data_IF_618389249918
#
_entry.id   IF_618389249918
#
_cell.length_a   1.000
_cell.length_b   1.000
_cell.length_c   1.000
_cell.angle_alpha   90.00
_cell.angle_beta   90.00
_cell.angle_gamma   90.00
#
_symmetry.space_group_name_H-M   'P 1'
#
loop_
_entity.id
_entity.type
_entity.pdbx_description
1 polymer ?
#
# COMPACT_ATOMS: atom_id res chain seq x y z
N UNK A 1 25.68 10.77 -17.08
CA UNK A 1 24.40 10.82 -16.67
C UNK A 1 24.72 9.21 -16.54
N UNK A 2 24.43 8.73 -15.00
CA UNK A 2 24.25 6.99 -15.04
C UNK A 2 22.99 6.87 -15.03
N UNK A 3 22.15 6.71 -15.79
CA UNK A 3 20.54 6.54 -15.70
C UNK A 3 20.12 5.59 -14.05
N UNK A 4 20.73 4.70 -14.07
CA UNK A 4 20.48 3.71 -12.84
C UNK A 4 20.69 4.39 -11.49
N UNK A 5 21.69 5.05 -11.51
CA UNK A 5 21.66 5.88 -9.83
C UNK A 5 20.92 7.33 -9.98
N UNK A 6 19.91 7.99 -11.21
CA UNK A 6 19.31 8.90 -11.25
C UNK A 6 17.83 8.26 -11.06
N UNK A 7 17.70 7.10 -10.76
CA UNK A 7 16.44 6.20 -10.35
C UNK A 7 16.44 5.80 -9.32
N UNK A 8 17.32 5.61 -8.71
CA UNK A 8 17.73 5.32 -7.41
C UNK A 8 17.86 6.28 -6.54
N UNK A 9 18.16 7.56 -7.23
CA UNK A 9 17.73 8.75 -6.18
C UNK A 9 16.40 9.12 -5.90
N UNK A 10 15.65 8.90 -7.27
CA UNK A 10 14.18 9.23 -6.98
C UNK A 10 13.10 8.57 -6.32
N UNK A 11 14.08 6.90 -5.76
CA UNK A 11 13.14 5.84 -5.75
C UNK A 11 13.95 5.69 -3.75
N UNK A 12 14.93 6.55 -3.40
CA UNK A 12 15.05 6.55 -2.31
C UNK A 12 15.63 8.20 -1.99
N UNK A 13 14.97 9.26 -2.01
CA UNK A 13 15.05 10.98 -1.76
C UNK A 13 15.57 10.19 -0.38
N UNK A 14 16.69 11.70 -0.52
CA UNK A 14 17.27 12.22 1.07
C UNK A 14 16.41 12.52 1.82
N UNK A 15 16.57 12.24 3.11
CA UNK A 15 16.11 12.61 3.96
C UNK A 15 16.52 14.24 4.28
N UNK A 16 15.17 15.31 5.01
CA UNK A 16 15.60 16.45 5.21
C UNK A 16 15.21 16.24 6.68
N UNK A 17 16.17 17.19 7.91
CA UNK A 17 16.08 17.12 9.25
C UNK A 17 14.95 17.28 10.02
N UNK A 18 13.86 17.69 8.69
CA UNK A 18 12.43 17.31 9.33
C UNK A 18 11.84 16.07 9.38
N UNK A 19 11.88 15.56 9.01
CA UNK A 19 11.82 13.81 7.75
C UNK A 19 12.25 12.80 9.56
N UNK A 20 13.45 13.36 10.06
CA UNK A 20 14.18 12.36 10.86
C UNK A 20 13.83 12.57 12.25
N UNK A 21 13.52 11.32 12.97
CA UNK A 21 13.01 11.95 14.61
C UNK A 21 13.68 10.68 15.04
N UNK A 22 14.58 10.56 16.10
CA UNK A 22 14.96 11.97 16.51
C UNK A 22 15.83 12.64 15.50
N UNK A 23 16.10 14.30 15.58
CA UNK A 23 16.61 14.97 14.58
C UNK A 23 18.33 14.65 14.85
N UNK A 24 18.93 14.47 15.82
CA UNK A 24 20.46 13.94 16.29
C UNK A 24 20.53 12.43 14.71
N UNK A 25 19.67 12.31 14.60
CA UNK A 25 20.30 10.80 13.57
C UNK A 25 20.00 10.59 12.05
N UNK A 26 20.01 12.70 11.91
CA UNK A 26 20.15 12.88 10.78
C UNK A 26 21.20 12.63 9.63
N UNK A 27 22.50 12.62 10.43
CA UNK A 27 23.77 11.99 9.32
C UNK A 27 23.69 10.58 8.83
N UNK A 28 23.37 9.79 10.09
CA UNK A 28 23.30 8.15 9.91
C UNK A 28 21.95 7.84 8.78
N UNK A 29 20.86 8.47 9.01
CA UNK A 29 19.76 8.22 7.99
C UNK A 29 20.48 8.64 6.79
N UNK A 30 21.01 10.03 6.50
CA UNK A 30 22.07 10.40 5.00
C UNK A 30 22.21 9.46 4.66
N UNK A 31 23.37 8.80 5.93
CA UNK A 31 24.71 7.78 5.40
C UNK A 31 23.73 6.48 4.82
N UNK A 32 22.72 6.06 5.92
CA UNK A 32 21.76 5.05 5.60
C UNK A 32 21.09 4.91 3.85
N UNK A 33 20.79 6.42 3.55
CA UNK A 33 20.00 6.31 2.49
C UNK A 33 21.21 6.80 1.28
N UNK A 34 22.06 7.42 1.13
CA UNK A 34 23.33 6.84 0.37
C UNK A 34 23.91 4.97 0.14
N UNK A 35 23.85 4.40 0.92
CA UNK A 35 23.72 3.37 0.63
C UNK A 35 22.39 2.39 -0.14
N UNK A 36 21.33 3.19 0.41
CA UNK A 36 20.15 2.14 0.06
C UNK A 36 20.08 2.84 -1.80
N UNK A 37 20.97 4.10 -1.78
CA UNK A 37 20.81 4.40 -3.29
C UNK A 37 22.00 3.69 -4.03
N UNK A 38 22.80 2.65 -3.58
CA UNK A 38 23.86 2.58 -4.18
C UNK A 38 23.70 0.91 -4.50
N UNK A 39 23.19 0.22 -3.49
CA UNK A 39 22.55 -0.85 -3.24
C UNK A 39 21.48 -0.98 -4.38
N UNK A 40 20.14 0.03 -4.36
CA UNK A 40 19.29 -0.04 -5.27
C UNK A 40 19.49 0.29 -6.88
N UNK A 41 20.73 1.11 -7.01
CA UNK A 41 21.30 1.20 -8.20
C UNK A 41 22.13 -0.30 -9.44
N UNK A 42 22.31 -0.51 -8.24
CA UNK A 42 23.35 -1.95 -8.27
C UNK A 42 22.49 -3.36 -8.81
N UNK A 43 21.50 -2.76 -8.21
CA UNK A 43 20.02 -4.40 -7.97
C UNK A 43 19.37 -3.93 -9.83
N UNK A 44 19.25 -2.53 -9.73
CA UNK A 44 18.30 -2.16 -10.95
C UNK A 44 18.97 -2.60 -12.39
N UNK A 45 20.85 -2.02 -12.09
CA UNK A 45 21.44 -2.63 -13.05
C UNK A 45 21.12 -4.01 -13.55
N UNK A 46 21.38 -4.60 -12.65
CA UNK A 46 21.71 -6.38 -12.71
C UNK A 46 20.60 -7.00 -13.02
N UNK A 47 19.31 -6.59 -12.72
CA UNK A 47 17.98 -6.62 -13.15
C UNK A 47 17.75 -6.07 -14.79
N UNK A 48 18.10 -5.19 -14.84
CA UNK A 48 18.21 -4.74 -16.46
C UNK A 48 19.14 -5.78 -17.44
N UNK A 49 20.04 -5.96 -17.11
CA UNK A 49 21.15 -6.85 -17.66
C UNK A 49 20.93 -7.98 -17.77
N UNK A 50 20.03 -8.78 -16.83
CA UNK A 50 19.98 -10.30 -16.40
C UNK A 50 18.70 -10.74 -17.29
N UNK A 51 18.05 -9.70 -17.33
CA UNK A 51 15.88 -9.53 -18.07
C UNK A 51 16.43 -8.39 -19.17
N UNK A 52 17.13 -8.42 -19.68
CA UNK A 52 17.53 -7.49 -21.19
C UNK A 52 16.44 -6.51 -21.37
N UNK A 53 16.02 -5.91 -20.07
CA UNK A 53 15.16 -4.98 -20.11
C UNK A 53 15.42 -2.99 -19.92
N UNK A 54 14.68 -2.32 -20.34
CA UNK A 54 15.00 -0.71 -19.93
C UNK A 54 14.67 -0.35 -18.12
N UNK A 55 16.10 -0.36 -17.79
CA UNK A 55 15.85 0.12 -16.00
C UNK A 55 15.07 0.96 -15.82
N UNK A 56 14.29 1.90 -16.50
CA UNK A 56 13.17 2.88 -16.08
C UNK A 56 11.93 2.31 -16.43
N UNK A 57 11.88 1.41 -17.05
CA UNK A 57 10.56 0.34 -17.02
C UNK A 57 10.56 -0.97 -15.85
N UNK A 58 11.40 -1.53 -15.81
CA UNK A 58 11.56 -2.21 -14.04
C UNK A 58 11.18 -1.08 -13.00
N UNK A 59 12.13 -0.24 -12.94
CA UNK A 59 11.74 0.99 -12.18
C UNK A 59 9.86 0.97 -11.98
N UNK A 60 9.34 1.21 -12.98
CA UNK A 60 7.97 1.54 -13.15
C UNK A 60 7.11 0.39 -12.64
N UNK A 61 7.33 -0.27 -13.28
CA UNK A 61 6.65 -2.00 -12.73
C UNK A 61 6.99 -2.25 -11.01
N UNK A 62 7.61 -1.82 -10.45
CA UNK A 62 8.06 -1.90 -8.98
C UNK A 62 7.34 -1.20 -8.33
N UNK A 63 7.52 0.03 -8.66
CA UNK A 63 6.77 1.39 -8.37
C UNK A 63 5.03 0.95 -7.96
N UNK A 64 4.60 0.74 -9.35
CA UNK A 64 3.58 0.24 -9.33
C UNK A 64 3.01 -0.98 -8.53
N UNK A 65 3.80 -2.52 -8.40
CA UNK A 65 3.57 -3.03 -7.78
C UNK A 65 3.94 -2.78 -6.40
N UNK A 66 4.43 -1.92 -5.23
CA UNK A 66 4.24 -1.32 -4.48
C UNK A 66 3.07 -0.58 -4.12
N UNK A 67 2.05 0.14 -5.38
CA UNK A 67 1.43 1.05 -5.36
C UNK A 67 0.03 -0.47 -4.89
N UNK A 68 -0.05 -1.56 -5.93
CA UNK A 68 -1.17 -1.96 -5.68
C UNK A 68 -1.33 -3.18 -4.55
N UNK A 69 0.35 -2.82 -3.92
CA UNK A 69 0.54 -3.48 -2.58
C UNK A 69 -0.43 -2.53 -1.25
N UNK A 70 -0.15 -1.51 -1.38
CA UNK A 70 -0.39 -0.71 -0.59
C UNK A 70 -2.01 -0.43 -1.00
N UNK A 71 -2.61 -0.12 -1.82
CA UNK A 71 -3.92 -0.19 -2.53
C UNK A 71 -4.74 -1.67 -1.81
N UNK A 72 -4.01 -3.04 -1.72
CA UNK A 72 -4.36 -4.24 -1.24
C UNK A 72 -4.70 -4.14 -0.15
N UNK A 73 -3.26 -3.43 1.21
CA UNK A 73 -3.13 -3.50 2.22
C UNK A 73 -4.52 -2.50 3.02
N UNK A 74 -4.96 -1.82 2.16
CA UNK A 74 -5.75 -0.36 2.72
C UNK A 74 -6.91 -0.96 2.48
N UNK A 75 -7.73 -1.43 1.50
CA UNK A 75 -8.99 -2.46 1.56
C UNK A 75 -8.92 -3.80 2.54
N UNK A 76 -7.73 -4.57 2.94
CA UNK A 76 -8.04 -5.43 4.04
C UNK A 76 -8.20 -4.22 5.30
N UNK A 77 -6.94 -3.29 6.11
CA UNK A 77 -7.72 -2.67 7.35
C UNK A 77 -9.05 -2.05 6.63
N UNK A 78 -9.39 -1.45 5.98
CA UNK A 78 -11.03 -1.10 5.68
C UNK A 78 -11.99 -2.58 6.01
N UNK A 79 -12.03 -3.65 5.02
CA UNK A 79 -12.49 -4.98 5.84
C UNK A 79 -12.22 -5.18 7.48
N UNK A 80 -11.60 -5.31 7.93
CA UNK A 80 -11.18 -4.97 9.22
C UNK A 80 -11.46 -4.43 10.15
N UNK A 81 -11.54 -3.00 9.75
CA UNK A 81 -12.38 -2.13 10.69
C UNK A 81 -13.68 -2.12 10.41
N UNK A 82 -14.54 -2.17 9.66
CA UNK A 82 -15.53 -2.68 8.96
C UNK A 82 -16.63 -3.98 10.04
N UNK A 83 -15.62 -4.92 9.48
CA UNK A 83 -16.66 -6.00 10.05
C UNK A 83 -16.42 -6.75 11.48
N UNK A 84 -14.74 -6.37 11.88
CA UNK A 84 -14.06 -7.31 13.29
C UNK A 84 -14.03 -6.47 14.55
N UNK A 85 -14.69 -4.82 14.17
CA UNK A 85 -15.23 -4.47 15.59
C UNK A 85 -16.50 -5.02 16.03
N UNK A 86 -16.66 -4.92 17.66
CA UNK A 86 -17.58 -5.47 18.15
C UNK A 86 -18.81 -4.43 18.04
N UNK A 87 -19.46 -3.73 19.08
CA UNK A 87 -20.52 -3.10 19.33
C UNK A 87 -20.39 -2.22 18.40
N UNK A 88 -19.59 -1.25 18.15
CA UNK A 88 -19.13 -0.22 17.65
C UNK A 88 -18.38 -0.26 16.25
N UNK A 89 -18.34 -0.27 15.19
CA UNK A 89 -17.70 -0.08 14.02
C UNK A 89 -17.27 1.15 14.08
N UNK A 90 -15.87 1.80 12.82
CA UNK A 90 -15.55 2.82 12.90
C UNK A 90 -16.32 3.54 11.89
N UNK A 91 -16.34 4.70 12.08
CA UNK A 91 -17.11 5.72 11.07
C UNK A 91 -16.52 5.95 9.96
N UNK A 92 -17.50 6.03 9.04
CA UNK A 92 -17.41 5.86 7.46
C UNK A 92 -16.51 6.91 7.25
N UNK A 93 -16.68 8.28 7.81
CA UNK A 93 -15.91 9.33 7.44
C UNK A 93 -14.83 9.38 7.93
N UNK A 94 -14.04 9.15 9.09
CA UNK A 94 -12.88 8.67 10.22
C UNK A 94 -12.28 7.54 8.86
N UNK A 95 -12.64 6.81 8.52
CA UNK A 95 -12.00 5.43 7.55
C UNK A 95 -11.72 6.00 5.88
N UNK A 96 -12.61 6.97 5.73
CA UNK A 96 -12.47 7.51 4.67
C UNK A 96 -11.19 8.73 4.75
N UNK A 97 -10.93 9.62 6.01
CA UNK A 97 -10.26 10.43 5.94
C UNK A 97 -9.35 9.73 6.39
N UNK A 98 -9.10 8.67 6.97
CA UNK A 98 -7.40 7.74 6.99
C UNK A 98 -6.68 7.51 5.90
N UNK A 99 -8.08 6.81 5.08
CA UNK A 99 -7.46 6.07 3.90
C UNK A 99 -7.15 6.89 2.82
N UNK A 100 -7.89 8.15 2.31
CA UNK A 100 -8.01 9.37 1.26
C UNK A 100 -8.73 8.94 0.64
N UNK A 101 -9.68 7.92 0.99
CA UNK A 101 -10.80 7.48 0.21
C UNK A 101 -12.08 8.53 0.58
N UNK A 102 -13.46 8.17 -0.37
CA UNK A 102 -14.64 9.14 0.25
C UNK A 102 -15.22 8.16 1.03
N UNK A 103 -16.43 8.38 1.86
CA UNK A 103 -17.56 7.39 2.47
C UNK A 103 -18.28 6.14 1.85
N UNK A 104 -18.25 6.59 0.40
CA UNK A 104 -18.83 5.95 -0.70
C UNK A 104 -17.92 4.92 -1.20
N UNK A 105 -16.55 5.27 -1.17
CA UNK A 105 -15.63 4.53 -1.69
C UNK A 105 -15.32 3.33 -0.55
N UNK A 106 -14.71 3.80 0.12
CA UNK A 106 -15.27 2.97 1.52
C UNK A 106 -15.76 1.84 1.68
N UNK A 107 -16.90 1.78 1.46
CA UNK A 107 -18.04 1.16 1.30
C UNK A 107 -18.02 -0.04 0.64
N UNK A 108 -17.08 0.43 -0.63
CA UNK A 108 -17.23 -0.34 -2.24
C UNK A 108 -15.70 -0.70 -1.95
N UNK A 109 -15.06 -0.21 -1.25
CA UNK A 109 -13.27 -0.79 -1.05
C UNK A 109 -12.95 -2.11 -1.43
N UNK A 110 -13.68 -3.17 0.11
CA UNK A 110 -13.51 -3.65 -0.32
C UNK A 110 -14.53 -5.12 -0.31
N UNK A 111 -14.50 -6.56 -0.85
CA UNK A 111 -14.66 -7.55 -1.26
C UNK A 111 -15.26 -9.16 -0.19
N UNK A 112 -16.07 -9.81 -0.40
CA UNK A 112 -15.75 -11.06 0.36
C UNK A 112 -14.32 -11.35 0.33
N UNK A 113 -13.43 -11.43 -0.43
CA UNK A 113 -12.14 -12.07 -1.10
C UNK A 113 -11.32 -11.23 -0.10
N UNK A 114 -11.02 -10.19 0.10
CA UNK A 114 -10.51 -9.66 1.14
C UNK A 114 -11.07 -9.91 2.67
N UNK A 115 -12.00 -9.97 3.26
CA UNK A 115 -12.76 -10.25 3.87
C UNK A 115 -12.56 -11.53 4.75
N UNK A 116 -12.48 -12.34 3.65
CA UNK A 116 -11.93 -14.10 4.09
C UNK A 116 -10.58 -13.86 4.29
N UNK A 117 -9.88 -13.40 3.42
CA UNK A 117 -8.26 -13.15 3.83
C UNK A 117 -7.79 -12.34 5.56
N UNK A 118 -8.37 -11.36 5.67
CA UNK A 118 -8.27 -10.62 6.91
C UNK A 118 -8.84 -11.54 8.05
N UNK A 119 -9.74 -12.67 7.87
CA UNK A 119 -10.44 -13.68 8.86
C UNK A 119 -9.35 -14.96 9.08
N UNK A 120 -8.79 -15.03 7.58
CA UNK A 120 -7.39 -16.09 7.68
C UNK A 120 -6.29 -15.15 8.69
N UNK A 121 -5.80 -14.38 8.61
CA UNK A 121 -4.55 -13.56 8.79
C UNK A 121 -4.75 -13.44 10.19
N UNK A 122 -6.33 -13.36 10.63
CA UNK A 122 -5.99 -12.89 12.29
C UNK A 122 -6.94 -13.78 13.02
N UNK A 123 -7.27 -15.13 12.19
CA UNK A 123 -7.77 -16.14 12.72
C UNK A 123 -8.86 -15.78 13.88
N UNK A 124 -10.35 -15.40 12.86
CA UNK A 124 -11.15 -14.63 13.82
C UNK A 124 -12.45 -14.57 12.21
N UNK A 125 -13.36 -14.95 13.30
CA UNK A 125 -14.69 -14.46 12.34
C UNK A 125 -15.00 -13.36 12.23
N UNK A 126 -15.84 -12.68 11.12
CA UNK A 126 -16.57 -11.65 11.11
C UNK A 126 -17.92 -11.38 12.41
N UNK A 127 -18.06 -9.83 13.11
CA UNK A 127 -18.71 -9.98 14.14
C UNK A 127 -20.48 -10.10 13.62
N UNK A 128 -20.88 -10.19 12.29
CA UNK A 128 -22.26 -10.44 12.08
C UNK A 128 -22.85 -9.70 11.70
N UNK A 129 -22.83 -8.49 11.06
CA UNK A 129 -24.34 -7.69 10.85
C UNK A 129 -24.35 -7.19 9.04
N UNK A 130 -22.98 -7.20 8.67
CA UNK A 130 -23.29 -6.88 7.01
C UNK A 130 -23.39 -7.83 6.08
N UNK A 131 -23.82 -9.13 6.48
CA UNK A 131 -24.16 -10.18 5.22
C UNK A 131 -25.32 -10.38 5.14
N UNK A 132 -26.44 -9.37 4.98
CA UNK A 132 -27.28 -9.43 4.03
C UNK A 132 -26.99 -9.65 2.46
N UNK A 133 -27.51 -10.46 1.41
CA UNK A 133 -26.79 -9.77 0.30
C UNK A 133 -27.65 -9.09 -0.06
N UNK A 134 -27.36 -7.88 -0.79
CA UNK A 134 -28.12 -7.21 -1.78
C UNK A 134 -28.52 -7.69 -3.16
N UNK A 135 -29.54 -9.04 -2.68
CA UNK A 135 -30.17 -9.24 -3.78
C UNK A 135 -31.90 -8.15 -4.64
N UNK A 136 -31.42 -7.39 -5.14
CA UNK A 136 -32.17 -6.49 -5.38
C UNK A 136 -31.37 -5.83 -6.61
N UNK A 137 -31.91 -6.06 -8.24
CA UNK A 137 -32.90 -6.08 -9.13
C UNK A 137 -32.79 -5.69 -10.21
N UNK A 138 -32.88 -6.52 -11.30
CA UNK A 138 -33.75 -6.42 -12.86
C UNK A 138 -33.80 -7.65 -13.10
N UNK A 139 -35.23 -7.91 -12.83
CA UNK A 139 -36.22 -8.62 -14.08
C UNK A 139 -36.87 -7.22 -14.47
N UNK A 140 -36.98 -6.98 -15.86
CA UNK A 140 -37.41 -6.10 -16.45
C UNK A 140 -38.31 -7.47 -17.61
N UNK A 141 -39.20 -7.37 -18.07
CA UNK A 141 -40.08 -8.61 -18.93
C UNK A 141 -39.03 -8.61 -20.66
#
# INVERSE_FOLDING_TARGET
MHLVVDLAAIRNPMPTPETVTPADLYPEACAATEQHRADDAHHLEAASDGLDTDPLLLALHEARARKNAADAEIRQLLAYGREFHGSRPYRLESLAEASGMTPSGVRTAYSEAELLQVAHEIHREPNGKATKPRLSGRQRN
#
